data_IF_035200265693
#
_entry.id   IF_035200265693
#
_cell.length_a   1.000
_cell.length_b   1.000
_cell.length_c   1.000
_cell.angle_alpha   90.00
_cell.angle_beta   90.00
_cell.angle_gamma   90.00
#
_symmetry.space_group_name_H-M   'P 1'
#
loop_
_entity.id
_entity.type
_entity.pdbx_description
1 polymer ?
#
# COMPACT_ATOMS: atom_id res chain seq x y z
N UNK A 1 34.05 39.78 37.09
CA UNK A 1 35.22 39.69 36.58
C UNK A 1 35.10 38.84 35.33
N UNK A 2 36.10 39.57 34.49
CA UNK A 2 35.93 39.44 32.74
C UNK A 2 36.15 38.34 32.11
N UNK A 3 35.79 37.81 31.30
CA UNK A 3 36.87 37.20 30.25
C UNK A 3 35.84 36.48 29.18
N UNK A 4 35.32 37.16 28.03
CA UNK A 4 36.31 37.55 26.52
C UNK A 4 35.75 35.83 25.63
N UNK A 5 35.03 36.08 24.69
CA UNK A 5 35.15 34.96 24.01
C UNK A 5 33.64 35.95 22.73
N UNK A 6 34.21 35.62 22.01
CA UNK A 6 33.79 36.54 20.19
C UNK A 6 32.59 36.30 20.04
N UNK A 7 31.72 37.13 20.02
CA UNK A 7 30.48 36.90 18.31
C UNK A 7 31.38 36.98 17.08
N UNK A 8 30.67 35.73 16.64
CA UNK A 8 31.31 35.22 15.04
C UNK A 8 29.72 35.78 14.65
N UNK A 9 29.15 36.68 14.00
CA UNK A 9 28.28 36.94 12.96
C UNK A 9 28.70 36.31 11.95
N UNK A 10 28.02 35.24 11.46
CA UNK A 10 27.82 34.67 10.23
C UNK A 10 25.92 34.63 9.54
N UNK A 11 26.14 35.42 8.39
CA UNK A 11 24.79 35.11 7.99
C UNK A 11 24.37 33.53 7.62
N UNK A 12 23.37 33.18 8.18
CA UNK A 12 22.55 32.44 7.99
C UNK A 12 21.90 31.80 9.67
N UNK A 13 20.80 31.67 10.09
CA UNK A 13 19.89 31.52 11.21
C UNK A 13 20.45 30.25 11.70
N UNK A 14 20.85 29.45 12.78
CA UNK A 14 20.37 28.46 13.33
C UNK A 14 21.38 28.52 14.82
N UNK A 15 20.21 28.76 15.63
CA UNK A 15 21.08 28.03 16.94
C UNK A 15 20.97 26.98 17.77
N UNK A 16 22.10 26.65 17.44
CA UNK A 16 22.58 25.57 18.15
C UNK A 16 22.60 24.90 19.80
N UNK A 17 21.97 24.37 20.14
CA UNK A 17 21.80 24.64 21.42
C UNK A 17 21.83 23.04 21.72
N UNK A 18 23.41 22.59 21.81
CA UNK A 18 23.96 21.37 22.72
C UNK A 18 23.60 20.96 23.71
N UNK A 19 22.98 20.24 24.21
CA UNK A 19 23.15 19.51 25.45
C UNK A 19 23.63 18.89 26.41
N UNK A 20 24.53 18.94 27.05
CA UNK A 20 25.70 18.40 27.61
C UNK A 20 25.72 16.71 28.47
N UNK A 21 24.95 16.28 27.95
CA UNK A 21 24.69 15.00 29.06
C UNK A 21 24.84 13.41 28.20
N UNK A 22 25.23 12.52 27.32
CA UNK A 22 25.16 11.55 27.05
C UNK A 22 25.20 11.54 25.49
N UNK A 23 26.75 11.19 24.66
CA UNK A 23 26.85 11.46 22.94
C UNK A 23 26.93 9.73 22.72
N UNK A 24 25.86 8.85 23.29
CA UNK A 24 25.83 7.16 22.76
C UNK A 24 24.56 6.53 22.85
N UNK A 25 24.03 6.51 21.99
CA UNK A 25 23.02 5.49 21.76
C UNK A 25 21.78 5.84 21.02
N UNK A 26 21.62 5.62 19.99
CA UNK A 26 19.92 5.57 19.31
C UNK A 26 20.66 4.73 18.23
N UNK A 27 20.40 2.97 18.52
CA UNK A 27 20.65 2.00 17.39
C UNK A 27 19.35 0.64 18.38
N UNK A 28 18.80 0.09 17.70
CA UNK A 28 18.27 -0.52 15.81
C UNK A 28 16.87 -0.61 16.44
N UNK A 29 16.35 -0.12 15.10
CA UNK A 29 14.39 -0.71 14.01
C UNK A 29 14.59 -0.02 13.18
N UNK A 30 15.07 -0.52 12.50
CA UNK A 30 14.95 -0.01 10.79
C UNK A 30 13.88 1.37 10.60
N UNK A 31 14.38 2.68 10.44
CA UNK A 31 14.76 3.45 9.51
C UNK A 31 15.49 4.39 9.78
N UNK A 32 16.55 5.11 9.65
CA UNK A 32 17.72 6.26 9.89
C UNK A 32 17.37 7.33 8.96
N UNK A 33 16.64 8.39 9.51
CA UNK A 33 16.56 9.91 8.80
C UNK A 33 18.14 10.00 8.99
N UNK A 34 18.59 9.75 7.72
CA UNK A 34 19.92 10.69 6.98
C UNK A 34 19.41 11.57 5.81
N UNK A 35 19.14 12.73 6.36
CA UNK A 35 19.51 13.77 5.16
C UNK A 35 20.90 13.63 4.42
N UNK A 36 20.90 13.12 3.46
CA UNK A 36 22.18 13.22 2.32
C UNK A 36 21.75 14.47 1.34
N UNK A 37 23.05 15.59 2.01
CA UNK A 37 22.95 16.45 0.24
C UNK A 37 23.71 16.61 -0.89
N UNK A 38 23.80 14.88 -1.27
CA UNK A 38 23.95 14.71 -2.55
C UNK A 38 22.79 14.25 -2.98
N UNK A 39 22.12 15.03 -3.85
CA UNK A 39 20.71 14.28 -4.63
C UNK A 39 20.95 14.99 -5.74
N UNK A 40 21.89 13.89 -6.80
CA UNK A 40 21.65 14.06 -7.99
C UNK A 40 20.47 13.08 -8.19
N UNK A 41 19.52 13.66 -8.92
CA UNK A 41 18.82 12.91 -9.67
C UNK A 41 17.82 11.72 -9.47
N UNK A 42 17.39 11.83 -9.10
CA UNK A 42 16.20 10.48 -9.60
C UNK A 42 16.35 9.60 -10.42
N UNK A 43 17.63 8.72 -10.62
CA UNK A 43 17.77 7.62 -11.15
C UNK A 43 17.04 6.60 -10.81
N UNK A 44 16.11 6.11 -11.34
CA UNK A 44 15.04 5.23 -11.44
C UNK A 44 15.41 4.27 -12.08
N UNK A 45 16.73 3.50 -11.44
CA UNK A 45 17.35 2.31 -11.77
C UNK A 45 16.02 1.70 -12.03
N UNK A 46 15.76 1.22 -13.22
CA UNK A 46 14.67 0.30 -14.02
C UNK A 46 15.67 -0.58 -14.32
N UNK A 47 15.84 -1.23 -13.57
CA UNK A 47 16.65 -2.97 -14.05
C UNK A 47 15.23 -3.44 -14.04
N UNK A 48 15.20 -4.26 -15.20
CA UNK A 48 14.10 -4.87 -16.36
C UNK A 48 13.69 -5.81 -15.69
N UNK A 49 13.27 -5.70 -14.04
CA UNK A 49 12.49 -6.72 -13.28
C UNK A 49 10.85 -6.90 -14.02
N UNK A 50 11.15 -8.01 -14.76
CA UNK A 50 9.92 -8.64 -15.53
C UNK A 50 8.78 -8.83 -13.96
N UNK A 51 7.72 -7.89 -14.56
CA UNK A 51 6.34 -7.62 -14.12
C UNK A 51 5.81 -9.00 -13.58
N UNK A 52 5.58 -9.77 -12.62
CA UNK A 52 4.95 -11.24 -12.95
C UNK A 52 3.75 -11.28 -12.44
N UNK A 53 3.02 -10.07 -11.78
CA UNK A 53 1.77 -10.19 -11.48
C UNK A 53 1.32 -8.40 -10.93
N UNK A 54 0.83 -8.05 -12.06
CA UNK A 54 0.05 -7.11 -11.93
C UNK A 54 -0.66 -6.41 -11.05
N UNK A 55 -1.68 -6.58 -10.21
CA UNK A 55 -2.28 -7.39 -9.32
C UNK A 55 -1.43 -6.99 -7.83
N UNK A 56 -0.70 -7.57 -7.72
CA UNK A 56 0.43 -7.64 -6.72
C UNK A 56 1.06 -6.17 -6.81
N UNK A 57 1.60 -5.63 -7.62
CA UNK A 57 2.26 -4.68 -8.06
C UNK A 57 1.14 -2.75 -7.71
N UNK A 58 -0.11 -3.60 -8.13
CA UNK A 58 -1.21 -2.18 -8.08
C UNK A 58 -1.46 -2.32 -6.22
N UNK A 59 -1.80 -3.56 -5.77
CA UNK A 59 -2.40 -3.34 -4.24
C UNK A 59 -1.01 -2.73 -3.30
N UNK A 60 -0.09 -3.31 -3.66
CA UNK A 60 1.08 -2.74 -2.74
C UNK A 60 1.53 -1.57 -3.37
N UNK A 61 1.38 -0.20 -4.11
CA UNK A 61 0.90 0.77 -4.50
C UNK A 61 0.26 1.64 -3.87
N UNK A 62 -0.75 0.78 -3.67
CA UNK A 62 -2.20 1.53 -3.38
C UNK A 62 -2.09 1.18 -1.26
N UNK A 63 -1.08 0.42 -1.09
CA UNK A 63 -0.97 0.10 0.73
C UNK A 63 0.29 1.11 0.86
N UNK A 64 1.21 1.46 0.12
CA UNK A 64 2.47 2.44 0.33
C UNK A 64 2.04 3.47 0.12
N UNK A 65 1.12 4.32 -0.33
CA UNK A 65 0.07 5.49 -0.54
C UNK A 65 -0.76 6.09 0.55
N UNK A 66 -1.32 4.55 0.76
CA UNK A 66 -2.69 5.23 2.44
C UNK A 66 -1.57 5.33 3.45
N UNK A 67 -0.37 4.30 3.85
CA UNK A 67 0.74 4.59 4.63
C UNK A 67 1.26 5.78 4.95
N UNK A 68 1.33 6.44 3.67
CA UNK A 68 2.44 7.97 3.43
C UNK A 68 1.17 8.94 3.73
N UNK A 69 -0.13 8.66 3.47
CA UNK A 69 -1.49 9.52 3.58
C UNK A 69 -1.65 10.12 2.40
N UNK A 70 -1.56 9.89 1.21
CA UNK A 70 -1.84 10.41 0.43
C UNK A 70 -3.20 10.16 -0.04
N UNK A 71 -3.49 11.57 -0.66
CA UNK A 71 -5.19 11.46 -1.13
C UNK A 71 -5.03 10.62 -2.62
N UNK A 72 -4.06 10.53 -3.23
CA UNK A 72 -4.73 9.78 -4.76
C UNK A 72 -3.40 9.16 -4.97
N UNK A 73 -4.13 7.99 -5.94
CA UNK A 73 -2.75 6.71 -6.47
C UNK A 73 -2.70 6.64 -7.85
N UNK A 74 -1.64 6.89 -8.69
CA UNK A 74 -1.58 6.68 -9.51
C UNK A 74 -0.97 5.00 -9.85
N UNK A 75 -1.98 4.12 -11.22
CA UNK A 75 -1.65 2.88 -10.66
C UNK A 75 -1.52 2.32 -12.51
N UNK A 76 0.01 2.03 -12.68
CA UNK A 76 0.11 1.65 -14.08
C UNK A 76 0.79 0.06 -13.95
N UNK A 77 0.08 -0.71 -14.87
CA UNK A 77 -0.75 -0.75 -15.87
C UNK A 77 -2.35 -1.29 -15.13
N UNK A 78 -3.56 -0.78 -16.46
CA UNK A 78 -4.45 -0.95 -16.01
C UNK A 78 -4.83 -2.64 -16.36
N UNK A 79 -5.82 -3.26 -15.57
CA UNK A 79 -6.11 -4.80 -16.12
C UNK A 79 -7.47 -4.96 -15.58
N UNK A 80 -8.36 -5.57 -16.57
CA UNK A 80 -9.80 -5.41 -15.79
C UNK A 80 -9.96 -6.64 -14.64
N UNK A 81 -9.28 -7.19 -14.11
CA UNK A 81 -9.26 -7.89 -12.60
C UNK A 81 -9.03 -6.66 -11.74
N UNK A 82 -8.23 -6.05 -11.61
CA UNK A 82 -7.55 -4.69 -11.21
C UNK A 82 -9.00 -3.46 -10.77
N UNK A 83 -9.44 -3.94 -12.11
CA UNK A 83 -10.76 -2.83 -12.19
C UNK A 83 -11.90 -3.51 -11.03
N UNK A 84 -12.17 -4.73 -11.34
CA UNK A 84 -12.94 -5.06 -10.46
C UNK A 84 -12.68 -5.64 -9.67
N UNK A 85 -11.68 -6.03 -8.72
CA UNK A 85 -11.08 -5.91 -7.40
C UNK A 85 -11.52 -4.50 -7.12
N UNK A 86 -11.06 -3.44 -7.40
CA UNK A 86 -11.64 -2.05 -6.90
C UNK A 86 -12.82 -2.00 -7.13
N UNK A 87 -13.55 -2.22 -7.81
CA UNK A 87 -14.62 -2.14 -8.08
C UNK A 87 -15.85 -2.64 -6.68
N UNK A 88 -15.14 -3.73 -5.88
CA UNK A 88 -15.40 -4.76 -4.77
C UNK A 88 -14.85 -3.73 -3.57
N UNK A 89 -13.93 -3.34 -3.55
CA UNK A 89 -13.25 -2.57 -2.78
C UNK A 89 -13.94 -1.46 -2.47
N UNK A 90 -14.69 -0.29 -3.77
CA UNK A 90 -15.82 0.78 -3.43
C UNK A 90 -17.04 0.43 -3.05
N UNK A 91 -17.33 -0.87 -3.50
CA UNK A 91 -18.76 -1.35 -3.00
C UNK A 91 -18.70 -1.06 -1.44
N UNK A 92 -17.46 -1.40 -0.75
CA UNK A 92 -17.51 -1.75 0.89
C UNK A 92 -16.87 -0.30 1.77
N UNK A 93 -16.53 0.60 0.52
CA UNK A 93 -16.66 2.04 1.11
C UNK A 93 -14.97 2.36 1.39
N UNK A 94 -14.03 1.13 0.96
CA UNK A 94 -12.52 1.09 1.72
C UNK A 94 -11.95 2.14 0.80
N UNK A 95 -12.22 2.12 -0.59
CA UNK A 95 -11.87 3.03 -1.65
C UNK A 95 -12.92 4.37 -1.71
N UNK A 96 -12.89 5.39 -2.54
CA UNK A 96 -13.30 5.96 -3.28
C UNK A 96 -13.58 5.93 -4.46
N UNK A 97 -14.17 7.03 -5.42
CA UNK A 97 -13.91 6.94 -6.81
C UNK A 97 -12.77 6.87 -7.47
N UNK A 98 -13.10 6.14 -8.72
CA UNK A 98 -11.45 5.70 -9.29
C UNK A 98 -11.58 6.11 -10.95
N UNK A 99 -10.90 6.48 -11.56
CA UNK A 99 -11.23 7.07 -12.78
C UNK A 99 -10.25 6.27 -14.02
N UNK A 100 -10.60 6.01 -14.81
CA UNK A 100 -9.82 4.71 -15.92
C UNK A 100 -9.33 6.01 -17.14
N UNK A 101 -7.97 6.23 -17.15
CA UNK A 101 -7.40 6.63 -18.39
C UNK A 101 -7.22 5.72 -19.27
N UNK A 102 -7.44 6.44 -20.59
CA UNK A 102 -6.50 5.55 -21.76
C UNK A 102 -5.60 5.83 -22.20
N UNK A 103 -4.33 5.59 -22.36
CA UNK A 103 -3.15 5.87 -23.06
C UNK A 103 -3.10 5.41 -24.39
N UNK A 104 -4.12 4.37 -24.72
CA UNK A 104 -3.56 3.55 -26.11
C UNK A 104 -2.84 2.01 -25.86
N UNK A 105 -2.02 2.34 -24.84
CA UNK A 105 -0.96 1.07 -24.37
C UNK A 105 -1.81 0.08 -23.73
N UNK A 106 -1.77 0.67 -21.85
CA UNK A 106 -2.08 -0.43 -21.10
C UNK A 106 -2.84 0.62 -19.98
N UNK A 107 -3.67 1.48 -20.22
CA UNK A 107 -4.06 2.66 -19.54
C UNK A 107 -3.72 2.93 -17.97
N UNK A 108 -4.51 3.60 -17.39
CA UNK A 108 -3.75 4.28 -16.05
C UNK A 108 -4.81 4.10 -15.42
N UNK A 109 -4.63 4.18 -14.05
CA UNK A 109 -6.19 4.14 -13.07
C UNK A 109 -5.56 5.00 -11.67
N UNK A 110 -6.25 5.94 -11.89
CA UNK A 110 -6.27 7.06 -10.58
C UNK A 110 -7.24 6.55 -9.59
N UNK A 111 -6.97 6.26 -8.61
CA UNK A 111 -7.91 6.13 -7.13
C UNK A 111 -7.55 7.07 -6.45
N UNK A 112 -8.91 7.64 -5.59
CA UNK A 112 -9.07 8.31 -4.73
C UNK A 112 -9.07 7.63 -3.50
N UNK A 113 -8.35 7.68 -2.40
CA UNK A 113 -8.10 7.18 -1.17
C UNK A 113 -8.86 7.88 -0.31
N UNK A 114 -9.74 6.99 0.82
CA UNK A 114 -10.33 7.91 1.73
C UNK A 114 -9.34 7.77 3.15
N UNK A 115 -8.71 6.80 3.02
CA UNK A 115 -7.57 6.71 4.32
C UNK A 115 -8.41 5.30 5.50
N UNK A 116 -9.65 4.88 5.26
CA UNK A 116 -10.02 3.69 5.79
C UNK A 116 -9.24 2.53 5.75
N UNK A 117 -8.31 2.62 4.70
CA UNK A 117 -7.72 1.07 4.44
C UNK A 117 -6.33 0.56 5.27
N UNK A 118 -6.62 -0.05 5.95
CA UNK A 118 -5.19 -0.22 6.44
C UNK A 118 -4.10 -1.37 6.09
N UNK A 119 -4.83 -2.56 5.19
CA UNK A 119 -3.66 -3.06 4.72
C UNK A 119 -4.65 -4.08 3.54
N UNK A 120 -4.01 -3.97 2.69
CA UNK A 120 -4.46 -4.60 1.14
C UNK A 120 -3.21 -5.32 0.16
N UNK A 121 -3.44 -6.68 0.08
CA UNK A 121 -2.94 -7.57 -0.41
C UNK A 121 -3.17 -8.89 -1.44
N UNK A 122 -2.42 -9.18 -2.33
CA UNK A 122 -2.52 -10.73 -2.89
C UNK A 122 -2.11 -11.42 -2.22
N UNK A 123 -2.79 -13.05 -2.25
CA UNK A 123 -2.15 -14.31 -2.30
C UNK A 123 -1.56 -14.68 -3.89
N UNK A 124 -0.09 -14.77 -3.55
CA UNK A 124 0.33 -16.10 -4.35
C UNK A 124 0.84 -17.00 -3.85
N UNK A 125 0.68 -17.99 -4.50
CA UNK A 125 0.08 -18.53 -5.49
C UNK A 125 -1.77 -18.85 -4.95
N UNK A 126 -1.64 -17.96 -6.24
CA UNK A 126 -3.82 -18.73 -6.50
C UNK A 126 -4.17 -19.77 -5.84
N UNK A 127 -4.65 -20.06 -4.42
CA UNK A 127 -4.75 -21.32 -3.87
C UNK A 127 -6.71 -21.34 -5.04
N UNK A 128 -6.99 -22.50 -4.67
CA UNK A 128 -8.48 -23.30 -5.07
C UNK A 128 -9.27 -23.20 -3.56
N UNK A 129 -10.40 -22.61 -3.32
CA UNK A 129 -10.96 -22.80 -1.81
C UNK A 129 -12.33 -22.84 -2.34
N UNK A 130 -12.37 -24.40 -1.40
CA UNK A 130 -13.94 -24.90 -1.49
C UNK A 130 -14.39 -24.08 -0.16
N UNK A 131 -16.07 -24.03 -0.47
CA UNK A 131 -16.85 -23.22 1.02
C UNK A 131 -16.23 -23.95 2.05
N UNK A 132 -15.89 -25.54 2.20
CA UNK A 132 -16.15 -25.46 3.61
C UNK A 132 -14.25 -25.21 4.11
N UNK A 133 -13.34 -24.93 3.21
CA UNK A 133 -12.20 -24.15 3.58
C UNK A 133 -12.04 -22.80 3.81
N UNK A 134 -13.07 -21.80 3.28
CA UNK A 134 -13.46 -20.62 3.35
C UNK A 134 -13.04 -20.25 4.29
N UNK A 135 -13.74 -20.64 5.94
CA UNK A 135 -13.81 -20.60 7.30
C UNK A 135 -12.60 -20.09 8.04
N UNK A 136 -11.72 -21.45 7.20
CA UNK A 136 -10.03 -21.36 7.64
C UNK A 136 -9.22 -20.19 7.07
N UNK A 137 -9.25 -20.02 5.80
CA UNK A 137 -9.27 -18.60 5.18
C UNK A 137 -9.24 -17.70 5.93
N UNK A 138 -10.15 -17.60 6.31
CA UNK A 138 -10.86 -16.30 6.98
C UNK A 138 -10.53 -16.36 8.33
N UNK A 139 -10.19 -17.25 9.27
CA UNK A 139 -9.63 -16.97 10.21
C UNK A 139 -8.08 -16.64 9.92
N UNK A 140 -7.17 -17.05 8.93
CA UNK A 140 -5.62 -17.05 8.92
C UNK A 140 -5.23 -15.69 8.20
N UNK A 141 -6.62 -14.92 7.41
CA UNK A 141 -6.33 -13.48 6.66
C UNK A 141 -6.48 -12.39 7.53
N UNK A 142 -8.01 -12.67 8.38
CA UNK A 142 -8.48 -11.93 8.41
C UNK A 142 -8.18 -11.31 10.19
N UNK A 143 -7.90 -10.24 10.61
CA UNK A 143 -8.09 -9.45 12.05
C UNK A 143 -9.18 -10.52 12.83
N UNK A 144 -10.32 -10.30 12.11
CA UNK A 144 -12.06 -10.55 12.90
C UNK A 144 -12.54 -11.14 12.16
N UNK A 145 -13.34 -11.73 12.49
CA UNK A 145 -14.82 -12.15 11.62
C UNK A 145 -15.70 -11.15 11.49
N UNK A 146 -15.73 -10.03 12.00
CA UNK A 146 -16.85 -9.02 11.80
C UNK A 146 -15.87 -7.92 10.39
N UNK A 147 -14.84 -7.71 10.23
CA UNK A 147 -13.76 -6.93 9.74
C UNK A 147 -12.98 -7.53 8.60
N UNK A 148 -12.95 -7.03 7.29
CA UNK A 148 -11.70 -7.35 6.34
C UNK A 148 -12.67 -8.25 5.52
N UNK A 149 -12.75 -8.34 4.24
CA UNK A 149 -12.88 -9.15 2.93
C UNK A 149 -11.76 -9.68 2.44
N UNK A 150 -12.28 -10.90 2.09
CA UNK A 150 -11.52 -12.02 1.50
C UNK A 150 -12.17 -12.13 0.19
N UNK A 151 -11.93 -11.54 -1.38
CA UNK A 151 -11.77 -11.56 -2.40
C UNK A 151 -11.58 -12.96 -4.09
N UNK A 152 -12.44 -13.08 -3.84
CA UNK A 152 -12.22 -14.78 -4.84
C UNK A 152 -13.05 -14.48 -6.21
N UNK A 153 -12.47 -15.39 -6.95
CA UNK A 153 -12.73 -15.16 -8.42
C UNK A 153 -13.87 -16.88 -8.46
N UNK A 154 -14.92 -16.68 -8.89
CA UNK A 154 -15.59 -17.71 -9.30
C UNK A 154 -15.72 -17.78 -10.72
N UNK A 155 -16.73 -18.91 -10.83
CA UNK A 155 -17.38 -18.65 -12.53
C UNK A 155 -18.23 -17.65 -12.30
N UNK A 156 -18.84 -16.95 -11.63
CA UNK A 156 -19.68 -16.27 -11.87
C UNK A 156 -19.30 -15.03 -11.68
N UNK A 157 -17.82 -14.99 -11.61
CA UNK A 157 -16.69 -13.77 -11.79
C UNK A 157 -16.20 -13.42 -9.69
N UNK A 158 -15.66 -12.09 -10.12
CA UNK A 158 -14.94 -11.79 -9.25
C UNK A 158 -15.91 -11.33 -8.01
N UNK A 159 -15.75 -11.48 -6.89
CA UNK A 159 -16.60 -11.81 -5.78
C UNK A 159 -16.20 -11.52 -4.39
N UNK A 160 -16.69 -11.07 -3.23
CA UNK A 160 -16.32 -11.25 -2.35
C UNK A 160 -17.19 -12.45 -1.31
N UNK A 161 -16.12 -12.75 -0.12
CA UNK A 161 -16.45 -13.93 0.20
C UNK A 161 -18.21 -14.68 0.98
N UNK A 162 -18.48 -13.65 0.87
CA UNK A 162 -20.16 -13.31 1.60
C UNK A 162 -20.71 -13.78 0.43
N UNK A 163 -21.07 -12.89 -0.87
CA UNK A 163 -21.14 -13.73 -1.74
C UNK A 163 -21.26 -14.76 -2.24
N UNK A 164 -19.59 -14.90 -2.25
CA UNK A 164 -19.69 -16.29 -2.39
C UNK A 164 -20.27 -17.31 -1.82
N UNK A 165 -20.88 -17.02 -0.20
CA UNK A 165 -21.28 -17.79 0.46
C UNK A 165 -22.60 -17.82 0.35
N UNK A 166 -23.52 -16.81 -0.15
CA UNK A 166 -24.95 -16.85 -0.92
C UNK A 166 -25.09 -17.60 -2.00
N UNK A 167 -24.01 -17.19 -2.76
CA UNK A 167 -24.49 -18.40 -4.51
C UNK A 167 -24.02 -19.58 -3.89
N UNK A 168 -23.33 -20.42 -2.87
CA UNK A 168 -22.89 -21.41 -2.72
C UNK A 168 -21.81 -21.99 -3.87
N UNK A 169 -20.94 -20.94 -4.35
CA UNK A 169 -19.88 -21.12 -5.03
C UNK A 169 -18.47 -20.67 -4.60
N UNK A 170 -18.01 -22.09 -4.91
CA UNK A 170 -16.46 -22.17 -4.58
C UNK A 170 -15.48 -21.29 -5.53
N UNK A 171 -14.36 -20.89 -5.48
CA UNK A 171 -13.40 -20.08 -6.09
C UNK A 171 -11.87 -20.32 -5.80
N UNK A 172 -11.33 -19.38 -6.62
CA UNK A 172 -9.56 -19.03 -6.48
C UNK A 172 -9.52 -17.63 -5.68
N UNK A 173 -9.11 -18.08 -4.65
CA UNK A 173 -8.45 -16.57 -3.65
C UNK A 173 -7.18 -15.63 -4.96
N UNK A 174 -7.79 -14.98 -4.84
CA UNK A 174 -7.46 -13.75 -5.39
C UNK A 174 -6.52 -12.58 -3.90
N UNK A 175 -7.17 -12.17 -3.37
CA UNK A 175 -6.44 -11.18 -2.05
C UNK A 175 -7.55 -11.13 -0.88
N UNK A 176 -6.77 -9.88 -0.04
CA UNK A 176 -7.77 -9.76 0.76
C UNK A 176 -7.59 -8.05 0.94
N UNK A 177 -8.56 -7.01 1.95
CA UNK A 177 -8.41 -6.20 2.01
C UNK A 177 -8.91 -5.63 3.23
N UNK A 178 -8.47 -5.42 4.15
CA UNK A 178 -9.09 -4.67 5.42
C UNK A 178 -8.64 -3.34 6.08
#
# INVERSE_FOLDING_TARGET
MLHHAAAAITRIGALLIVSPQNPLLCSVGEFCIYACPFCPSLHLVTGIMVRMNVLADALKSINNAEKRGKRQVLIRPCSKVIVRFLTVMMKHGYIGEFEIIDDHRAGKIVVNLTGRLNKCGVISPRFDVQLKDLEKWQNNLLPSRQFGYIVLTTSAGIMDHEEARRKHTGGKILGFFF
#
